data_IF_172610166184
#
_entry.id   IF_172610166184
#
_cell.length_a   1.000
_cell.length_b   1.000
_cell.length_c   1.000
_cell.angle_alpha   90.00
_cell.angle_beta   90.00
_cell.angle_gamma   90.00
#
_symmetry.space_group_name_H-M   'P 1'
#
loop_
_entity.id
_entity.type
_entity.pdbx_description
1 polymer ?
#
# COMPACT_ATOMS: atom_id res chain seq x y z
N UNK A 1 -21.12 -18.50 21.53
CA UNK A 1 -20.12 -17.69 21.97
C UNK A 1 -18.88 -17.76 21.64
N UNK A 2 -18.20 -17.17 21.17
CA UNK A 2 -16.81 -17.80 19.99
C UNK A 2 -15.60 -17.89 21.25
N UNK A 3 -14.89 -18.73 20.69
CA UNK A 3 -13.71 -19.22 22.16
C UNK A 3 -12.30 -19.31 21.30
N UNK A 4 -11.88 -17.97 22.04
CA UNK A 4 -10.18 -17.70 21.61
C UNK A 4 -9.22 -19.06 22.30
N UNK A 5 -8.20 -19.78 20.84
CA UNK A 5 -7.89 -20.46 21.09
C UNK A 5 -6.24 -19.99 21.77
N UNK A 6 -6.00 -18.39 20.61
CA UNK A 6 -5.31 -17.65 20.98
C UNK A 6 -5.98 -16.09 20.56
N UNK A 7 -5.20 -15.66 21.13
CA UNK A 7 -5.52 -14.07 21.40
C UNK A 7 -4.28 -13.09 21.67
N UNK A 8 -4.35 -12.05 20.79
CA UNK A 8 -3.61 -11.08 20.86
C UNK A 8 -3.39 -10.51 21.90
N UNK A 9 -1.52 -9.75 22.06
CA UNK A 9 -1.14 -9.57 23.57
C UNK A 9 -1.07 -8.26 23.72
N UNK A 10 -1.14 -7.52 22.20
CA UNK A 10 -0.76 -6.26 22.67
C UNK A 10 -2.14 -4.66 22.01
N UNK A 11 -3.44 -5.20 22.28
CA UNK A 11 -4.34 -4.59 21.27
C UNK A 11 -4.52 -2.94 21.87
N UNK A 12 -3.77 -2.53 22.61
CA UNK A 12 -4.14 -1.59 23.24
C UNK A 12 -2.91 -0.52 24.08
N UNK A 13 -1.93 -0.26 23.58
CA UNK A 13 -0.51 1.03 23.67
C UNK A 13 -0.80 1.53 22.23
N UNK A 14 -1.16 2.26 21.61
CA UNK A 14 -1.51 3.00 19.63
C UNK A 14 -1.26 3.92 20.22
N UNK A 15 -1.68 5.04 21.35
CA UNK A 15 -2.15 6.22 21.53
C UNK A 15 -1.23 7.06 21.44
N UNK A 16 0.13 6.71 22.43
CA UNK A 16 1.28 7.81 22.55
C UNK A 16 2.06 7.38 21.41
N UNK A 17 2.24 6.95 20.29
CA UNK A 17 3.12 6.52 19.32
C UNK A 17 2.40 7.33 18.19
N UNK A 18 1.20 7.06 18.29
CA UNK A 18 0.50 7.95 17.10
C UNK A 18 0.58 9.65 17.33
N UNK A 19 0.53 10.20 18.20
CA UNK A 19 1.11 11.43 19.08
C UNK A 19 1.84 11.93 18.76
N UNK A 20 3.54 10.78 18.77
CA UNK A 20 4.84 11.46 18.53
C UNK A 20 4.94 11.45 17.13
N UNK A 21 4.24 10.41 15.90
CA UNK A 21 4.20 10.57 14.72
C UNK A 21 3.29 11.58 14.22
N UNK A 22 2.39 12.13 14.66
CA UNK A 22 1.37 13.29 14.33
C UNK A 22 2.59 14.40 14.21
N UNK A 23 3.08 14.88 15.45
CA UNK A 23 3.97 16.12 15.80
C UNK A 23 4.96 16.37 15.05
N UNK A 24 5.76 14.70 14.27
CA UNK A 24 7.01 15.19 13.81
C UNK A 24 6.94 15.20 12.24
N UNK A 25 5.42 14.39 11.73
CA UNK A 25 4.87 14.56 10.00
C UNK A 25 4.43 16.03 9.62
N UNK A 26 3.61 17.06 11.34
CA UNK A 26 3.33 18.08 10.78
C UNK A 26 4.56 18.51 10.76
N UNK A 27 5.52 18.85 11.67
CA UNK A 27 6.89 19.78 11.49
C UNK A 27 7.36 19.97 10.09
N UNK A 28 7.35 18.33 9.43
CA UNK A 28 7.82 17.85 7.69
C UNK A 28 7.26 18.64 6.95
N UNK A 29 5.79 18.58 6.57
CA UNK A 29 5.24 19.49 5.68
C UNK A 29 4.96 20.26 6.13
N UNK A 30 4.98 21.00 7.10
CA UNK A 30 5.16 22.55 7.43
C UNK A 30 6.80 23.23 6.87
N UNK A 31 7.55 22.20 7.20
CA UNK A 31 8.81 22.77 6.55
C UNK A 31 9.34 22.59 4.69
N UNK A 32 8.39 22.33 4.41
CA UNK A 32 8.25 21.49 2.72
C UNK A 32 7.23 22.41 2.30
N UNK A 33 6.42 22.72 2.64
CA UNK A 33 5.47 24.22 2.60
C UNK A 33 5.97 25.54 2.76
N UNK A 34 6.85 25.76 3.21
CA UNK A 34 8.11 27.36 3.67
C UNK A 34 9.45 27.10 2.30
N UNK A 35 10.05 25.65 2.52
CA UNK A 35 11.12 25.73 1.59
C UNK A 35 11.49 24.98 0.29
N UNK A 36 10.26 24.51 0.33
CA UNK A 36 9.99 23.52 -0.86
C UNK A 36 11.29 22.33 -1.82
N UNK A 37 12.08 22.46 -1.98
CA UNK A 37 12.92 21.71 -2.33
C UNK A 37 13.99 21.74 -1.75
N UNK A 38 14.57 22.66 -1.09
CA UNK A 38 15.21 22.98 0.02
C UNK A 38 15.31 21.89 0.85
N UNK A 39 14.20 22.16 1.83
CA UNK A 39 13.21 21.15 3.11
C UNK A 39 13.32 19.31 2.62
N UNK A 40 12.60 19.42 1.01
CA UNK A 40 13.24 17.74 0.45
C UNK A 40 14.52 17.43 0.61
N UNK A 41 15.49 18.05 -0.34
CA UNK A 41 16.54 17.59 -0.40
C UNK A 41 17.37 17.51 1.00
N UNK A 42 17.18 18.17 1.89
CA UNK A 42 17.51 17.89 3.44
C UNK A 42 17.28 16.78 4.11
N UNK A 43 15.63 16.42 3.95
CA UNK A 43 14.89 15.41 4.61
C UNK A 43 15.58 14.25 3.75
N UNK A 44 15.57 14.24 2.57
CA UNK A 44 16.12 12.80 2.02
C UNK A 44 17.48 12.71 2.28
N UNK A 45 18.18 13.46 2.24
CA UNK A 45 19.58 13.20 2.93
C UNK A 45 19.63 12.68 4.02
N UNK A 46 18.93 13.65 5.15
CA UNK A 46 18.84 13.07 6.45
C UNK A 46 18.11 11.62 7.07
N UNK A 47 17.53 11.25 6.32
CA UNK A 47 16.32 9.90 6.88
C UNK A 47 17.50 8.67 5.39
N UNK A 48 17.35 9.07 3.87
CA UNK A 48 17.48 8.01 3.33
C UNK A 48 18.98 8.19 2.79
N UNK A 49 19.63 8.90 2.75
CA UNK A 49 21.25 9.16 2.88
C UNK A 49 21.46 9.38 1.04
N UNK A 50 20.01 9.75 0.58
CA UNK A 50 20.32 10.51 -0.98
C UNK A 50 19.71 11.67 -1.12
N UNK A 51 21.12 12.17 -1.68
CA UNK A 51 20.73 13.39 -2.70
C UNK A 51 21.33 13.63 -3.67
N UNK A 52 20.71 12.94 -4.96
CA UNK A 52 21.31 13.10 -6.17
C UNK A 52 20.96 14.06 -6.64
N UNK A 53 21.73 14.81 -8.04
CA UNK A 53 21.62 16.13 -8.56
C UNK A 53 20.13 16.58 -9.05
N UNK A 54 19.41 15.26 -9.63
CA UNK A 54 18.40 15.51 -9.74
C UNK A 54 17.34 14.24 -9.00
N UNK A 55 16.25 14.22 -8.34
CA UNK A 55 15.52 13.10 -7.95
C UNK A 55 14.80 12.48 -8.88
N UNK A 56 14.31 13.20 -10.13
CA UNK A 56 13.95 13.02 -11.57
C UNK A 56 14.82 11.97 -12.18
N UNK A 57 14.33 10.85 -12.61
CA UNK A 57 15.01 9.95 -13.06
C UNK A 57 14.67 10.85 -15.24
N UNK A 58 15.92 10.54 -15.75
CA UNK A 58 15.60 11.04 -17.02
C UNK A 58 15.45 9.39 -17.72
N UNK A 59 14.68 9.43 -19.49
CA UNK A 59 14.47 8.80 -20.11
C UNK A 59 15.52 7.94 -20.40
N UNK A 60 16.69 8.39 -20.02
CA UNK A 60 18.02 7.29 -20.51
C UNK A 60 18.39 6.59 -18.67
N UNK A 61 17.82 7.73 -18.04
CA UNK A 61 18.36 6.81 -16.81
C UNK A 61 16.69 5.42 -16.38
N UNK A 62 16.01 5.79 -17.02
CA UNK A 62 14.62 4.67 -16.95
C UNK A 62 15.02 3.53 -17.68
N UNK A 63 15.43 3.81 -18.70
CA UNK A 63 15.85 2.83 -20.14
C UNK A 63 17.30 2.04 -19.74
N UNK A 64 18.08 2.72 -18.84
CA UNK A 64 19.19 1.79 -18.43
C UNK A 64 19.11 1.19 -16.87
N UNK A 65 18.19 1.38 -16.33
CA UNK A 65 17.45 0.84 -15.21
C UNK A 65 16.62 -0.85 -15.95
N UNK A 66 15.96 -0.67 -16.56
CA UNK A 66 14.91 -1.34 -17.05
C UNK A 66 16.13 -2.48 -17.68
N UNK A 67 17.06 -2.33 -18.30
CA UNK A 67 18.39 -2.95 -18.85
C UNK A 67 18.50 -3.75 -18.34
N UNK A 68 18.85 -3.77 -16.42
CA UNK A 68 19.18 -4.28 -15.09
C UNK A 68 18.23 -5.87 -15.34
N UNK A 69 16.76 -5.48 -15.28
CA UNK A 69 15.95 -6.79 -14.96
C UNK A 69 16.09 -7.87 -16.16
N UNK A 70 15.89 -8.70 -15.10
CA UNK A 70 15.79 -10.31 -15.60
C UNK A 70 14.46 -9.80 -16.63
N UNK A 71 15.01 -10.64 -17.76
CA UNK A 71 13.66 -10.74 -18.98
C UNK A 71 12.68 -11.49 -18.89
N UNK A 72 12.70 -12.28 -17.70
CA UNK A 72 11.40 -12.75 -17.24
C UNK A 72 10.42 -12.55 -16.37
N UNK A 73 11.28 -11.41 -15.23
CA UNK A 73 10.80 -10.55 -13.82
C UNK A 73 9.94 -9.28 -15.27
N UNK A 74 10.67 -8.98 -16.23
CA UNK A 74 10.35 -8.35 -17.00
C UNK A 74 8.61 -8.57 -17.72
N UNK A 75 8.44 -9.77 -18.26
CA UNK A 75 7.40 -10.40 -18.64
C UNK A 75 6.47 -10.74 -17.44
N UNK A 76 6.64 -11.15 -16.21
CA UNK A 76 5.96 -10.98 -14.97
C UNK A 76 4.93 -9.70 -14.56
N UNK A 77 6.14 -8.53 -14.85
CA UNK A 77 5.41 -7.38 -14.68
C UNK A 77 4.73 -7.14 -15.33
N UNK A 78 4.64 -7.49 -16.57
CA UNK A 78 3.92 -7.14 -17.71
C UNK A 78 2.00 -7.85 -17.64
N UNK A 79 3.04 -9.19 -17.56
CA UNK A 79 1.39 -10.38 -17.35
C UNK A 79 0.78 -9.23 -15.74
N UNK A 80 1.34 -9.34 -14.89
CA UNK A 80 0.17 -8.06 -13.79
C UNK A 80 -0.03 -7.39 -14.03
N UNK A 81 0.41 -6.73 -15.01
CA UNK A 81 -0.11 -5.29 -15.22
C UNK A 81 -1.51 -5.05 -16.23
N UNK A 82 -1.25 -6.25 -17.60
CA UNK A 82 -2.59 -6.85 -17.97
C UNK A 82 -3.57 -7.15 -17.05
N UNK A 83 -3.29 -8.19 -16.06
CA UNK A 83 -4.74 -8.67 -15.06
C UNK A 83 -5.50 -7.55 -14.85
N UNK A 84 -4.47 -6.79 -13.85
CA UNK A 84 -5.06 -5.19 -13.14
C UNK A 84 -5.26 -4.00 -14.03
N UNK A 85 -5.06 -4.50 -15.35
CA UNK A 85 -5.60 -3.18 -16.35
C UNK A 85 -6.89 -3.29 -16.78
N UNK A 86 -7.09 -5.04 -17.32
CA UNK A 86 -8.42 -5.33 -17.59
C UNK A 86 -9.42 -5.73 -16.97
N UNK A 87 -9.20 -5.55 -15.32
CA UNK A 87 -10.35 -5.59 -14.47
C UNK A 87 -10.30 -4.05 -13.97
N UNK A 88 -9.83 -3.74 -14.04
CA UNK A 88 -9.88 -1.67 -14.42
C UNK A 88 -10.26 -1.26 -14.82
N UNK A 89 -10.20 -1.80 -16.56
CA UNK A 89 -11.29 -1.26 -17.86
C UNK A 89 -12.30 -1.65 -17.55
N UNK A 90 -13.03 -2.93 -17.24
CA UNK A 90 -14.38 -3.66 -16.69
C UNK A 90 -14.80 -2.49 -15.27
N UNK A 91 -14.09 -2.48 -14.11
CA UNK A 91 -14.52 -1.58 -13.29
C UNK A 91 -14.76 0.05 -13.85
N UNK A 92 -14.60 0.42 -14.93
CA UNK A 92 -14.68 1.84 -15.32
C UNK A 92 -15.65 2.24 -16.54
N UNK A 93 -15.97 0.85 -17.21
CA UNK A 93 -17.46 0.67 -18.57
C UNK A 93 -18.33 0.48 -17.14
N UNK A 94 -18.75 -0.06 -16.14
CA UNK A 94 -19.65 -0.04 -15.21
C UNK A 94 -20.16 1.36 -14.73
N UNK A 95 -18.94 2.41 -14.90
CA UNK A 95 -19.48 3.80 -14.44
C UNK A 95 -19.83 4.48 -15.26
N UNK A 96 -21.35 4.20 -15.84
CA UNK A 96 -22.06 5.41 -16.90
C UNK A 96 -22.48 6.77 -16.42
N UNK A 97 -22.10 7.69 -17.35
CA UNK A 97 -23.04 8.95 -17.30
C UNK A 97 -24.31 8.77 -17.06
N UNK A 98 -25.01 9.87 -16.93
CA UNK A 98 -26.68 10.13 -16.70
C UNK A 98 -27.03 11.28 -17.05
N UNK A 99 -27.85 11.57 -18.01
CA UNK A 99 -28.53 12.85 -18.12
C UNK A 99 -29.83 12.02 -18.62
N UNK A 100 -30.90 12.65 -18.30
CA UNK A 100 -32.32 12.55 -18.00
C UNK A 100 -32.68 13.80 -18.02
N UNK A 101 -34.51 13.79 -18.94
CA UNK A 101 -35.08 14.64 -18.78
C UNK A 101 -36.40 13.98 -17.70
N UNK A 102 -36.45 14.70 -16.38
CA UNK A 102 -37.16 14.08 -15.44
C UNK A 102 -38.53 14.86 -15.56
N UNK A 103 -38.82 16.06 -16.14
CA UNK A 103 -39.77 17.02 -16.14
C UNK A 103 -39.69 17.80 -17.54
N UNK A 104 -40.29 18.09 -18.54
CA UNK A 104 -40.39 19.12 -19.71
C UNK A 104 -39.25 20.24 -19.42
N UNK A 105 -37.88 20.55 -19.98
CA UNK A 105 -37.00 20.98 -19.73
C UNK A 105 -36.12 20.71 -18.36
N UNK A 106 -35.98 20.31 -17.66
CA UNK A 106 -35.27 19.92 -16.87
C UNK A 106 -34.75 18.39 -16.60
N UNK A 107 -32.88 18.63 -17.23
CA UNK A 107 -32.19 17.28 -17.36
C UNK A 107 -31.60 17.35 -15.60
N UNK A 108 -31.61 16.24 -15.52
CA UNK A 108 -30.96 15.86 -14.23
C UNK A 108 -29.83 14.64 -14.35
N UNK A 109 -28.56 14.87 -14.42
CA UNK A 109 -27.36 13.86 -14.09
C UNK A 109 -26.05 13.85 -13.27
N UNK A 110 -25.20 13.34 -14.30
CA UNK A 110 -23.96 13.13 -13.10
C UNK A 110 -22.90 12.73 -14.36
N UNK A 111 -21.85 13.34 -13.99
CA UNK A 111 -20.71 11.94 -15.23
C UNK A 111 -19.66 12.05 -14.28
N UNK A 112 -18.63 11.32 -14.86
CA UNK A 112 -17.54 10.81 -14.07
C UNK A 112 -16.34 11.14 -15.12
N UNK A 113 -15.48 11.94 -13.84
CA UNK A 113 -14.11 13.15 -14.73
C UNK A 113 -13.48 12.60 -14.07
N UNK A 114 -12.24 12.13 -15.34
CA UNK A 114 -10.94 12.03 -14.28
C UNK A 114 -10.36 13.16 -13.35
N UNK A 115 -9.59 12.62 -12.61
CA UNK A 115 -8.97 14.02 -12.18
C UNK A 115 -8.08 14.42 -12.62
N UNK A 116 -7.39 15.57 -12.76
CA UNK A 116 -6.06 15.98 -13.64
C UNK A 116 -4.67 15.12 -12.93
N UNK A 117 -4.18 15.03 -12.33
CA UNK A 117 -2.77 14.76 -11.95
C UNK A 117 -2.80 13.89 -10.34
N UNK A 118 -2.02 13.01 -10.80
CA UNK A 118 -2.23 11.54 -9.23
C UNK A 118 -0.38 11.74 -9.22
N UNK A 119 -0.60 11.76 -7.22
CA UNK A 119 0.72 11.81 -7.14
C UNK A 119 0.68 9.73 -6.31
N UNK A 120 1.37 8.98 -7.21
CA UNK A 120 1.55 7.42 -6.92
C UNK A 120 2.66 7.46 -6.03
N UNK A 121 2.86 6.92 -4.68
CA UNK A 121 3.64 6.83 -3.82
C UNK A 121 3.83 5.47 -3.09
N UNK A 122 4.90 4.87 -3.96
CA UNK A 122 5.40 3.35 -4.10
C UNK A 122 6.54 2.73 -3.13
N UNK A 123 6.08 2.45 -2.08
CA UNK A 123 6.93 2.27 -0.56
C UNK A 123 8.10 1.23 -1.65
N UNK A 124 8.92 1.75 -0.72
CA UNK A 124 9.82 0.67 -0.39
C UNK A 124 10.91 -0.15 0.62
N UNK A 125 10.16 -0.40 1.45
CA UNK A 125 10.02 -0.72 3.04
C UNK A 125 11.53 -0.97 3.37
N UNK A 126 10.97 -2.20 3.82
CA UNK A 126 12.31 -3.35 3.96
C UNK A 126 13.11 -3.94 2.47
N UNK A 127 11.43 -4.09 1.51
CA UNK A 127 11.58 -4.65 0.41
C UNK A 127 11.00 -3.81 -0.38
N UNK A 128 11.83 -3.73 -1.47
CA UNK A 128 11.17 -3.32 -2.63
C UNK A 128 9.90 -3.62 -3.68
N UNK A 129 8.79 -2.78 -2.95
CA UNK A 129 7.40 -3.17 -3.92
C UNK A 129 6.61 -3.05 -4.94
N UNK A 130 7.35 -3.76 -5.38
CA UNK A 130 7.03 -3.87 -7.29
C UNK A 130 5.17 -3.86 -7.35
N UNK A 131 4.64 -4.32 -6.81
CA UNK A 131 3.07 -4.73 -6.95
C UNK A 131 2.20 -3.53 -6.53
N UNK A 132 2.86 -2.58 -5.78
CA UNK A 132 2.19 -1.30 -5.22
C UNK A 132 2.34 -0.10 -6.37
N UNK A 133 3.22 -0.63 -7.53
CA UNK A 133 3.13 0.41 -8.61
C UNK A 133 2.14 -0.18 -9.61
N UNK A 134 2.13 -0.91 -9.55
CA UNK A 134 0.88 -1.71 -10.43
C UNK A 134 -0.34 -1.16 -10.29
N UNK A 135 -0.91 -1.54 -8.75
CA UNK A 135 -2.59 -0.95 -8.41
C UNK A 135 -2.77 0.08 -8.36
N UNK A 136 -1.39 0.80 -8.43
CA UNK A 136 -1.77 2.64 -8.22
C UNK A 136 -1.60 3.58 -9.73
N UNK A 137 -0.38 3.13 -10.63
CA UNK A 137 -0.27 4.02 -11.48
C UNK A 137 -1.07 2.90 -12.60
N UNK A 138 -1.37 2.02 -13.08
CA UNK A 138 -2.22 1.32 -13.84
C UNK A 138 -3.52 1.59 -13.85
N UNK A 139 -4.17 1.78 -12.65
CA UNK A 139 -5.50 2.42 -12.22
C UNK A 139 -5.60 3.53 -12.41
N UNK A 140 -4.60 4.23 -12.05
CA UNK A 140 -5.50 6.11 -12.64
C UNK A 140 -4.58 6.55 -14.10
N UNK A 141 -4.10 5.50 -14.31
CA UNK A 141 -4.28 5.44 -16.53
C UNK A 141 -5.36 4.62 -16.97
N UNK A 142 -5.91 4.10 -16.45
CA UNK A 142 -7.58 3.66 -16.92
C UNK A 142 -8.33 4.74 -16.50
N UNK A 143 -8.87 4.90 -15.43
CA UNK A 143 -9.39 5.87 -15.02
C UNK A 143 -9.42 7.06 -16.02
N UNK A 144 -7.97 7.45 -16.94
CA UNK A 144 -7.85 8.70 -17.90
C UNK A 144 -6.99 9.60 -16.82
N UNK A 145 -6.52 9.62 -16.24
CA UNK A 145 -6.01 10.98 -15.91
C UNK A 145 -5.09 11.39 -16.87
N UNK A 146 -4.75 12.09 -16.64
CA UNK A 146 -4.14 13.19 -17.52
C UNK A 146 -2.64 13.43 -17.10
N UNK A 147 -1.84 13.30 -16.42
CA UNK A 147 -0.51 13.35 -15.52
C UNK A 147 -0.55 12.06 -14.04
N UNK A 148 0.80 11.18 -14.07
CA UNK A 148 0.80 10.65 -13.15
C UNK A 148 2.64 10.62 -12.69
N UNK A 149 2.48 11.50 -11.39
CA UNK A 149 3.76 11.45 -11.05
C UNK A 149 4.19 10.28 -9.92
N UNK A 150 4.69 9.60 -10.25
CA UNK A 150 5.54 8.52 -9.28
C UNK A 150 7.01 8.11 -8.17
N UNK A 151 6.39 8.33 -7.00
CA UNK A 151 7.74 8.52 -6.17
C UNK A 151 7.81 7.01 -5.49
N UNK A 152 9.34 6.78 -5.47
CA UNK A 152 9.61 5.63 -4.41
C UNK A 152 10.69 5.69 -4.19
N UNK A 153 11.52 5.51 -2.84
CA UNK A 153 12.39 5.87 -2.11
C UNK A 153 13.56 5.12 -2.94
N UNK A 154 14.74 5.58 -2.42
CA UNK A 154 15.99 5.12 -3.07
C UNK A 154 16.23 3.61 -1.72
N UNK A 155 16.83 2.45 -3.06
CA UNK A 155 17.21 1.10 -1.71
C UNK A 155 18.38 1.06 -2.35
N UNK A 156 19.13 0.68 -0.76
CA UNK A 156 20.97 0.01 -1.25
C UNK A 156 21.81 1.55 -2.00
N UNK A 157 21.07 3.20 -1.70
CA UNK A 157 21.83 3.87 -2.14
C UNK A 157 21.28 4.45 -3.31
N UNK A 158 20.39 3.88 -4.29
CA UNK A 158 20.06 4.28 -5.51
C UNK A 158 18.21 3.50 -6.32
N UNK A 159 18.10 4.09 -7.43
CA UNK A 159 16.76 3.60 -7.92
C UNK A 159 16.83 1.76 -7.78
N UNK A 160 15.80 1.07 -7.47
CA UNK A 160 15.49 -0.31 -7.36
C UNK A 160 15.14 -0.49 -8.82
N UNK A 161 16.06 -1.36 -9.87
CA UNK A 161 15.68 -1.68 -11.05
C UNK A 161 14.08 -1.97 -11.75
N UNK A 162 13.80 -2.89 -11.14
CA UNK A 162 12.35 -3.63 -11.08
C UNK A 162 11.02 -2.71 -10.83
N UNK A 163 11.21 -2.07 -9.65
CA UNK A 163 10.03 -0.59 -9.30
C UNK A 163 10.13 0.13 -9.88
N UNK A 164 11.34 0.96 -10.58
CA UNK A 164 11.43 1.88 -11.74
C UNK A 164 10.90 0.90 -13.38
N UNK A 165 10.80 0.23 -13.45
CA UNK A 165 10.75 -0.81 -14.62
C UNK A 165 9.09 -0.96 -14.74
N UNK A 166 8.50 -1.14 -13.32
CA UNK A 166 6.99 -1.63 -12.99
C UNK A 166 6.15 -0.06 -13.46
N UNK A 167 6.98 1.25 -12.29
CA UNK A 167 6.14 2.29 -12.08
C UNK A 167 6.28 3.24 -13.77
N UNK A 168 7.05 2.76 -14.76
CA UNK A 168 7.04 2.90 -16.13
C UNK A 168 6.05 2.21 -17.05
N UNK A 169 6.74 0.99 -17.06
CA UNK A 169 5.54 0.15 -17.72
C UNK A 169 3.95 0.38 -17.51
N UNK A 170 3.92 0.53 -16.32
CA UNK A 170 2.40 1.18 -15.60
C UNK A 170 1.90 1.90 -16.08
N UNK A 171 3.07 3.26 -16.74
CA UNK A 171 2.57 4.29 -17.44
C UNK A 171 2.72 5.44 -16.96
N UNK A 172 3.49 5.39 -15.39
CA UNK A 172 4.35 6.86 -14.76
C UNK A 172 4.60 7.80 -15.79
N UNK A 173 4.11 9.24 -15.38
CA UNK A 173 4.71 10.11 -16.79
C UNK A 173 6.10 10.79 -15.80
N UNK A 174 6.25 10.87 -15.21
CA UNK A 174 7.43 11.30 -14.52
C UNK A 174 7.29 10.23 -13.02
N UNK A 175 9.03 9.57 -12.63
CA UNK A 175 9.53 9.07 -11.70
C UNK A 175 10.52 9.93 -11.32
N UNK A 176 10.40 9.90 -9.81
CA UNK A 176 11.33 10.70 -9.01
C UNK A 176 11.72 9.47 -7.75
N UNK A 177 13.15 9.30 -7.29
CA UNK A 177 13.71 8.39 -6.44
C UNK A 177 13.53 9.21 -5.03
N UNK A 178 12.19 9.54 -4.72
CA UNK A 178 12.23 10.24 -2.97
C UNK A 178 11.14 9.66 -2.44
N UNK A 179 11.08 9.45 -1.00
CA UNK A 179 10.59 8.37 -0.46
C UNK A 179 9.77 9.57 0.81
N UNK A 180 8.95 9.06 1.70
CA UNK A 180 8.69 9.34 2.99
C UNK A 180 7.86 10.09 2.72
N UNK A 181 7.74 11.36 4.13
CA UNK A 181 6.45 12.36 4.60
C UNK A 181 6.91 13.45 3.20
N UNK A 182 8.70 13.50 3.29
CA UNK A 182 8.80 15.00 1.86
C UNK A 182 8.43 14.29 0.82
N UNK A 183 8.27 13.15 0.08
CA UNK A 183 7.76 12.99 -1.09
C UNK A 183 6.62 13.02 -0.99
N UNK A 184 5.62 12.80 -0.37
CA UNK A 184 4.45 12.99 0.08
C UNK A 184 3.97 14.34 0.38
N UNK A 185 4.16 15.01 0.84
CA UNK A 185 4.25 16.86 1.27
C UNK A 185 4.65 17.40 -0.51
N UNK A 186 5.62 17.08 -0.69
CA UNK A 186 6.01 17.67 -2.52
C UNK A 186 4.85 17.36 -3.28
N UNK A 187 4.83 16.50 -3.62
CA UNK A 187 3.69 16.11 -4.83
C UNK A 187 1.92 16.63 -4.39
N UNK A 188 1.74 16.64 -2.93
CA UNK A 188 0.42 17.12 -2.39
C UNK A 188 0.87 18.66 -2.51
N UNK A 189 2.02 19.60 -2.03
CA UNK A 189 1.49 21.35 -1.80
C UNK A 189 1.83 21.64 -3.06
N UNK A 190 2.85 20.93 -4.05
CA UNK A 190 3.88 21.35 -5.15
C UNK A 190 5.57 22.05 -4.26
N UNK A 191 6.42 22.35 -5.52
CA UNK A 191 7.56 22.71 -5.14
C UNK A 191 8.10 23.19 -6.48
N UNK A 192 9.35 24.01 -6.39
CA UNK A 192 9.80 24.19 -7.86
C UNK A 192 10.01 23.13 -8.75
N UNK A 193 10.46 21.88 -8.32
CA UNK A 193 10.26 20.62 -8.95
C UNK A 193 8.82 20.05 -9.24
N UNK A 194 8.21 19.64 -8.02
CA UNK A 194 6.85 19.43 -8.43
C UNK A 194 5.60 20.06 -8.39
N UNK A 195 4.62 19.43 -9.65
CA UNK A 195 3.43 20.57 -9.80
C UNK A 195 2.65 19.65 -9.10
N UNK A 196 1.57 20.22 -8.17
CA UNK A 196 1.37 19.54 -6.94
C UNK A 196 -0.08 18.68 -7.57
N UNK A 197 -0.31 17.70 -7.38
CA UNK A 197 -1.64 16.67 -7.67
C UNK A 197 -3.02 16.85 -7.19
N UNK A 198 -3.89 16.25 -7.37
CA UNK A 198 -5.23 16.60 -7.29
C UNK A 198 -5.52 15.27 -6.17
N UNK A 199 -4.87 14.18 -6.31
CA UNK A 199 -5.27 13.06 -5.54
C UNK A 199 -4.04 12.66 -5.72
N UNK A 200 -3.28 11.87 -4.13
CA UNK A 200 -2.65 10.88 -3.45
C UNK A 200 -3.43 9.71 -3.63
N UNK A 201 -2.40 8.63 -4.31
CA UNK A 201 -2.82 7.19 -4.08
C UNK A 201 -1.52 6.14 -3.24
N UNK A 202 -1.67 5.47 -3.33
CA UNK A 202 -0.03 4.22 -2.43
C UNK A 202 -0.64 3.87 -1.08
N UNK A 203 0.40 3.06 -0.37
CA UNK A 203 0.52 2.75 0.79
C UNK A 203 1.91 3.17 1.50
N UNK A 204 1.92 3.19 2.48
CA UNK A 204 2.88 3.97 3.03
C UNK A 204 2.80 3.12 4.57
N UNK A 205 4.20 3.53 5.09
CA UNK A 205 4.02 3.37 6.66
C UNK A 205 3.59 4.25 7.66
N UNK A 206 3.21 4.40 8.61
CA UNK A 206 2.63 5.45 9.86
C UNK A 206 2.89 6.74 9.46
N UNK A 207 4.15 6.76 9.19
CA UNK A 207 4.27 8.44 8.49
C UNK A 207 3.79 9.10 7.27
N UNK A 208 3.52 7.83 6.29
CA UNK A 208 3.18 8.20 5.02
C UNK A 208 1.63 8.15 5.33
N UNK A 209 1.20 7.80 5.98
CA UNK A 209 -0.77 7.16 6.21
C UNK A 209 -0.94 8.83 6.78
N UNK A 210 -0.10 9.12 7.97
CA UNK A 210 -0.43 10.03 9.10
C UNK A 210 -0.08 11.16 7.93
N UNK A 211 0.51 11.61 7.36
CA UNK A 211 0.90 12.53 5.82
C UNK A 211 -0.18 12.77 5.14
N UNK A 212 -0.94 11.66 4.57
CA UNK A 212 -1.84 11.71 3.87
C UNK A 212 -3.02 12.47 4.38
N UNK A 213 -3.33 11.82 5.41
CA UNK A 213 -4.16 12.15 6.56
C UNK A 213 -4.18 13.62 7.14
N UNK A 214 -3.38 14.25 7.14
CA UNK A 214 -2.90 15.70 7.42
C UNK A 214 -2.96 16.65 6.23
N UNK A 215 -2.73 16.29 4.93
CA UNK A 215 -2.81 17.20 3.88
C UNK A 215 -4.20 16.70 3.14
N UNK A 216 -5.37 15.30 3.47
CA UNK A 216 -6.58 15.36 3.01
C UNK A 216 -7.37 16.51 3.37
N UNK A 217 -8.06 17.33 2.42
CA UNK A 217 -8.68 18.33 1.30
C UNK A 217 -7.92 18.84 1.48
N UNK A 218 -6.70 19.37 1.49
CA UNK A 218 -5.66 20.34 0.14
C UNK A 218 -5.50 19.27 -0.98
N UNK A 219 -5.34 18.16 -0.67
CA UNK A 219 -5.57 17.17 -1.78
C UNK A 219 -6.31 15.80 -1.69
N UNK A 220 -6.70 15.43 -2.37
CA UNK A 220 -7.42 14.39 -2.61
C UNK A 220 -6.64 12.96 -2.22
N UNK A 221 -7.08 11.58 -1.26
CA UNK A 221 -6.50 10.63 -1.01
C UNK A 221 -7.46 9.39 -1.21
N UNK A 222 -6.80 8.55 -1.55
CA UNK A 222 -7.40 7.14 -1.61
C UNK A 222 -8.09 6.31 -0.25
N UNK A 223 -7.38 6.64 0.82
CA UNK A 223 -7.95 5.64 2.38
C UNK A 223 -6.75 6.71 3.15
N UNK A 224 -7.83 6.39 4.37
CA UNK A 224 -6.68 6.48 5.89
C UNK A 224 -6.18 5.06 6.01
N UNK A 225 -4.59 4.44 5.78
CA UNK A 225 -4.29 3.12 5.70
C UNK A 225 -3.59 2.86 7.16
N UNK A 226 -4.22 1.35 7.45
CA UNK A 226 -4.11 0.91 8.95
C UNK A 226 -2.89 0.11 8.52
N UNK A 227 -2.36 -0.76 9.30
CA UNK A 227 -1.76 -1.62 9.41
C UNK A 227 -2.38 -2.90 8.72
N UNK A 228 -1.99 -3.25 7.66
CA UNK A 228 -2.47 -4.70 6.78
C UNK A 228 -2.81 -5.68 7.72
N UNK A 229 -4.02 -6.34 7.19
CA UNK A 229 -4.33 -7.47 7.98
C UNK A 229 -5.03 -8.43 7.10
N UNK A 230 -4.84 -9.90 7.55
CA UNK A 230 -5.56 -11.27 6.82
C UNK A 230 -6.49 -12.03 7.82
N UNK A 231 -7.86 -12.34 7.23
CA UNK A 231 -8.92 -12.89 8.44
C UNK A 231 -8.52 -14.32 7.24
N UNK A 232 -8.37 -15.77 7.85
CA UNK A 232 -8.83 -16.80 7.38
C UNK A 232 -9.93 -17.16 8.10
N UNK A 233 -10.85 -17.76 7.14
CA UNK A 233 -12.00 -18.67 7.48
C UNK A 233 -12.19 -20.05 7.11
N UNK A 234 -11.92 -21.08 7.57
CA UNK A 234 -11.27 -22.45 7.89
C UNK A 234 -12.57 -23.66 8.39
N UNK A 235 -12.88 -24.52 7.77
CA UNK A 235 -13.94 -25.91 8.14
C UNK A 235 -12.28 -26.86 8.35
N UNK A 236 -13.10 -27.90 8.83
CA UNK A 236 -12.09 -29.22 9.15
C UNK A 236 -11.92 -29.80 7.77
N UNK A 237 -11.74 -29.66 6.59
CA UNK A 237 -11.24 -29.66 5.79
C UNK A 237 -10.36 -29.06 5.17
N UNK A 238 -9.72 -27.71 5.56
CA UNK A 238 -9.21 -27.48 5.21
C UNK A 238 -7.35 -27.24 5.35
N UNK A 239 -6.43 -27.29 5.13
CA UNK A 239 -4.67 -27.89 5.09
C UNK A 239 -4.55 -27.01 6.34
N UNK A 240 -4.12 -27.34 7.35
CA UNK A 240 -3.50 -26.25 8.40
C UNK A 240 -2.13 -26.03 7.87
N UNK A 241 -1.28 -26.68 7.09
CA UNK A 241 -0.11 -25.68 6.44
C UNK A 241 -0.10 -24.96 5.73
N UNK A 242 -1.44 -24.80 4.95
CA UNK A 242 -1.82 -23.79 3.87
C UNK A 242 -2.93 -22.60 4.78
N UNK A 243 -3.31 -22.82 5.47
CA UNK A 243 -4.01 -21.71 6.81
C UNK A 243 -2.77 -20.95 7.28
N UNK A 244 -1.35 -21.62 8.16
CA UNK A 244 -0.35 -21.33 8.78
C UNK A 244 0.49 -20.21 7.45
N UNK A 245 0.72 -20.71 6.22
CA UNK A 245 1.37 -20.51 5.51
C UNK A 245 0.43 -18.82 4.93
N UNK A 246 -0.87 -19.08 4.65
CA UNK A 246 -1.48 -17.73 4.47
C UNK A 246 -0.95 -16.35 5.68
N UNK A 247 -1.23 -17.05 6.51
CA UNK A 247 -1.40 -16.22 7.84
C UNK A 247 -0.19 -15.86 8.37
N UNK A 248 0.96 -16.16 8.24
CA UNK A 248 2.40 -16.30 7.82
C UNK A 248 2.38 -15.30 6.64
N UNK A 249 2.14 -15.56 5.80
CA UNK A 249 2.45 -14.45 4.62
C UNK A 249 1.86 -13.17 5.06
N UNK A 250 0.70 -12.81 5.80
CA UNK A 250 0.46 -11.59 5.87
C UNK A 250 1.28 -11.01 7.09
N UNK A 251 1.90 -11.82 8.23
CA UNK A 251 2.16 -11.62 9.38
C UNK A 251 4.06 -10.97 8.96
N UNK A 252 4.67 -11.72 8.00
CA UNK A 252 5.82 -11.14 7.17
C UNK A 252 5.66 -9.57 6.93
N UNK A 253 4.65 -8.84 6.50
CA UNK A 253 4.50 -7.54 6.01
C UNK A 253 4.79 -6.19 6.98
N UNK A 254 4.88 -6.85 8.37
CA UNK A 254 5.15 -6.01 9.53
C UNK A 254 4.48 -6.70 10.50
N UNK A 255 5.63 -6.42 11.87
CA UNK A 255 5.74 -6.41 13.02
C UNK A 255 3.86 -6.47 13.57
N UNK A 256 3.26 -5.41 12.94
CA UNK A 256 2.26 -5.19 13.96
C UNK A 256 0.93 -5.59 12.84
N UNK A 257 0.58 -6.51 11.75
CA UNK A 257 0.06 -6.92 10.99
C UNK A 257 -0.56 -8.26 11.75
N UNK A 258 -2.07 -8.09 11.65
CA UNK A 258 -2.71 -8.61 12.22
C UNK A 258 -2.92 -10.07 11.13
N UNK A 259 -3.06 -11.50 11.89
CA UNK A 259 -3.15 -12.26 11.36
C UNK A 259 -4.40 -13.84 11.80
N UNK A 260 -5.69 -13.61 11.46
CA UNK A 260 -6.37 -14.07 12.28
C UNK A 260 -7.22 -15.28 11.45
N UNK A 261 -7.33 -16.53 12.22
CA UNK A 261 -8.16 -18.09 11.65
C UNK A 261 -9.40 -17.54 12.47
N UNK A 262 -10.27 -18.16 11.86
CA UNK A 262 -11.54 -18.41 12.47
C UNK A 262 -12.14 -19.62 11.86
N UNK A 263 -12.89 -20.86 12.75
CA UNK A 263 -12.80 -22.42 12.10
C UNK A 263 -13.95 -22.59 12.98
N UNK A 264 -14.10 -23.14 12.63
CA UNK A 264 -15.26 -24.79 13.99
C UNK A 264 -14.66 -26.05 14.10
N UNK A 265 -13.44 -26.19 13.76
CA UNK A 265 -12.64 -27.47 13.83
C UNK A 265 -11.20 -26.95 14.76
N UNK A 266 -11.82 -27.48 16.38
CA UNK A 266 -11.02 -27.60 17.73
C UNK A 266 -9.06 -28.06 16.68
N UNK A 267 -9.62 -29.17 16.02
CA UNK A 267 -8.27 -30.00 15.54
C UNK A 267 -7.36 -29.30 14.50
N UNK A 268 -8.13 -28.47 13.54
CA UNK A 268 -7.42 -27.39 12.84
C UNK A 268 -6.78 -26.23 13.78
N UNK A 269 -7.70 -25.92 14.58
CA UNK A 269 -7.35 -24.56 15.38
C UNK A 269 -5.48 -25.01 16.02
N UNK A 270 -5.70 -26.06 16.42
CA UNK A 270 -4.43 -26.76 17.29
C UNK A 270 -3.33 -26.71 16.21
N UNK A 271 -3.45 -27.90 14.97
CA UNK A 271 -2.73 -28.10 13.90
C UNK A 271 -2.02 -26.49 13.47
N UNK A 272 -2.90 -25.25 13.47
CA UNK A 272 -2.21 -24.42 12.77
C UNK A 272 -1.52 -23.76 13.89
N UNK A 273 -1.26 -23.55 14.65
CA UNK A 273 -0.36 -23.44 16.07
C UNK A 273 0.66 -24.21 15.91
N UNK A 274 0.57 -26.03 15.45
CA UNK A 274 1.80 -26.26 15.26
C UNK A 274 2.54 -26.03 14.14
N UNK A 275 1.45 -25.61 12.83
CA UNK A 275 1.88 -25.57 11.86
C UNK A 275 3.14 -24.04 11.70
N UNK A 276 2.31 -22.92 12.56
CA UNK A 276 3.61 -21.76 12.61
C UNK A 276 4.39 -22.09 12.78
N UNK A 277 4.75 -23.00 13.99
CA UNK A 277 5.72 -22.96 14.24
C UNK A 277 6.72 -23.50 14.21
N UNK A 278 6.42 -24.14 12.97
CA UNK A 278 7.31 -25.61 12.28
C UNK A 278 7.61 -24.08 11.10
N UNK A 279 7.03 -23.39 10.18
CA UNK A 279 7.11 -23.03 9.23
C UNK A 279 8.29 -21.56 9.85
N UNK A 280 7.83 -20.84 11.15
CA UNK A 280 8.73 -19.56 11.51
C UNK A 280 9.92 -19.91 11.75
N UNK A 281 10.35 -21.34 11.90
CA UNK A 281 11.77 -21.80 11.90
C UNK A 281 12.65 -21.96 10.41
N UNK A 282 12.37 -21.66 8.97
CA UNK A 282 12.62 -21.64 8.11
C UNK A 282 12.55 -20.11 7.32
N UNK A 283 11.42 -19.77 7.78
CA UNK A 283 10.84 -18.22 6.73
C UNK A 283 12.10 -17.46 7.18
N UNK A 284 12.23 -16.51 6.12
CA UNK A 284 13.63 -15.87 6.22
C UNK A 284 13.23 -14.10 6.77
N UNK A 285 12.08 -14.01 6.87
CA UNK A 285 11.24 -13.15 7.60
C UNK A 285 10.79 -13.35 9.13
N UNK A 286 11.36 -14.37 9.44
CA UNK A 286 10.57 -14.97 11.08
C UNK A 286 10.46 -14.07 11.61
N UNK A 287 11.60 -13.22 11.98
CA UNK A 287 11.71 -12.19 12.72
C UNK A 287 10.87 -11.39 13.49
N UNK A 288 10.40 -11.01 12.04
CA UNK A 288 9.17 -9.85 11.83
C UNK A 288 7.89 -10.85 12.27
N UNK A 289 7.40 -12.28 11.21
CA UNK A 289 6.15 -12.74 11.28
C UNK A 289 6.07 -13.22 12.25
N UNK A 290 6.82 -13.89 13.48
CA UNK A 290 6.92 -14.35 14.73
C UNK A 290 6.59 -12.63 15.93
N UNK A 291 6.56 -12.05 15.16
CA UNK A 291 6.35 -10.65 15.93
C UNK A 291 5.03 -10.47 15.97
N UNK A 292 4.57 -10.10 15.09
CA UNK A 292 3.07 -10.15 14.31
C UNK A 292 2.09 -11.20 15.08
N UNK A 293 2.50 -12.74 14.36
CA UNK A 293 1.75 -13.44 15.29
C UNK A 293 1.85 -13.79 16.73
N UNK A 294 2.75 -13.40 17.60
CA UNK A 294 2.83 -13.19 19.37
C UNK A 294 2.04 -12.26 19.29
N UNK A 295 1.90 -11.31 18.83
CA UNK A 295 1.67 -10.37 19.63
C UNK A 295 -0.07 -10.02 18.78
N UNK A 296 -0.29 -10.05 17.30
CA UNK A 296 -1.66 -9.58 16.88
C UNK A 296 -1.96 -10.79 16.21
N UNK A 297 -1.61 -12.15 16.23
CA UNK A 297 -2.50 -13.20 15.99
C UNK A 297 -3.43 -14.01 16.81
N UNK A 298 -4.53 -14.11 16.21
CA UNK A 298 -5.60 -14.71 17.19
C UNK A 298 -6.00 -16.01 15.97
N UNK A 299 -6.88 -17.33 16.78
CA UNK A 299 -8.07 -18.55 16.49
C UNK A 299 -9.22 -18.14 17.22
N UNK A 300 -10.02 -18.18 16.41
CA UNK A 300 -11.27 -18.16 17.37
C UNK A 300 -12.05 -19.21 16.78
N UNK A 301 -12.03 -20.26 17.74
CA UNK A 301 -13.28 -21.10 17.58
C UNK A 301 -14.46 -21.07 17.61
N UNK A 302 -15.19 -20.95 16.61
CA UNK A 302 -16.77 -21.04 16.43
C UNK A 302 -17.62 -22.17 16.24
N UNK A 303 -18.74 -21.91 16.59
CA UNK A 303 -19.85 -23.15 17.06
C UNK A 303 -20.58 -23.94 15.72
N UNK A 304 -20.44 -22.75 14.51
CA UNK A 304 -20.90 -22.69 13.48
C UNK A 304 -20.45 -21.83 12.51
N UNK A 305 -20.74 -22.10 10.87
CA UNK A 305 -20.60 -20.87 10.17
C UNK A 305 -21.26 -19.67 10.15
N UNK A 306 -22.56 -19.46 10.88
CA UNK A 306 -23.14 -18.44 10.81
C UNK A 306 -22.71 -17.79 12.16
N UNK A 307 -21.83 -18.03 13.19
CA UNK A 307 -20.68 -17.83 14.49
C UNK A 307 -19.26 -17.36 13.63
N UNK A 308 -19.02 -18.16 12.93
CA UNK A 308 -17.94 -17.70 12.01
C UNK A 308 -17.65 -16.48 11.22
N UNK A 309 -19.15 -16.52 10.27
CA UNK A 309 -19.90 -15.49 9.45
C UNK A 309 -19.79 -13.95 10.73
N UNK A 310 -20.48 -14.11 11.65
CA UNK A 310 -20.75 -13.18 12.64
C UNK A 310 -19.47 -12.23 13.19
N UNK A 311 -18.30 -13.40 13.45
CA UNK A 311 -17.22 -12.61 14.19
C UNK A 311 -16.56 -12.16 13.11
N UNK A 312 -16.14 -12.37 11.64
CA UNK A 312 -15.60 -12.05 10.51
C UNK A 312 -16.64 -10.21 10.34
N UNK A 313 -17.43 -10.53 10.40
CA UNK A 313 -18.48 -9.00 9.96
C UNK A 313 -18.27 -8.10 11.60
N UNK A 314 -17.03 -8.19 12.81
CA UNK A 314 -16.97 -7.52 13.65
C UNK A 314 -15.80 -7.08 13.86
#
# INVERSE_FOLDING_TARGET
MPRHIKTAALAGQQEEADAKVRGAVEAIIMDVRERGDAAVRELSERFDKWSPPSFRLSDDDIRSLIAQVAPQTIEDIKFAQAQIRNFAEIQRASMQDVEVETLPGIVLGHRHIPVGRVGCYVPGGRYPMVASAHMSIVTARVAGVGHITACTPPNQGGPHPETIAAMHLGGADEIYVLGGVQAVAAMALGTETFQPADMLVGPGNAYVAEAKRQLYGKVGIDLFAGPTEILVIADDSADAEMCATDLLGQAEHGPTSPAILLTTSETLAREVIHEVGRQLRVLQTADVAGVAWGDWGEIILCADDDEMTREADR
#
